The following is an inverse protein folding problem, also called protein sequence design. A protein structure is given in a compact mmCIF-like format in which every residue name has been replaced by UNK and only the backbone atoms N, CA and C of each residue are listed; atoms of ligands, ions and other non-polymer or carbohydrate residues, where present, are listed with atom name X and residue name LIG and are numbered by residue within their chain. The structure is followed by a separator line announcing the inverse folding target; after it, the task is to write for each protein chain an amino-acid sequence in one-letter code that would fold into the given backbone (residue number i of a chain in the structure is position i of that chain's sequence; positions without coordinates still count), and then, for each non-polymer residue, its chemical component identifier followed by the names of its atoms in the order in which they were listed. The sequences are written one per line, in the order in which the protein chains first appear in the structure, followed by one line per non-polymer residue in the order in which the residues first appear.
data_IF_792064242931
#
_entry.id   IF_792064242931
#
_cell.length_a   1.000
_cell.length_b   1.000
_cell.length_c   1.000
_cell.angle_alpha   90.00
_cell.angle_beta   90.00
_cell.angle_gamma   90.00
#
_symmetry.space_group_name_H-M   'P 1'
#
loop_
_entity.id
_entity.type
_entity.pdbx_description
1 polymer ?
#
# COMPACT_ATOMS: atom_id res chain seq x y z
N UNK A 1 9.56 6.50 -15.20
CA UNK A 1 9.47 7.72 -14.82
C UNK A 1 10.88 8.51 -14.54
N UNK A 2 11.00 9.73 -14.94
CA UNK A 2 12.03 10.41 -15.13
C UNK A 2 12.34 10.90 -13.19
N UNK A 3 11.72 10.41 -12.15
CA UNK A 3 12.18 11.40 -10.98
C UNK A 3 12.30 10.05 -9.83
N UNK A 4 13.32 10.17 -8.68
CA UNK A 4 13.45 9.20 -8.51
C UNK A 4 12.55 8.97 -6.87
N UNK A 5 11.46 9.38 -7.19
CA UNK A 5 10.26 9.88 -6.35
C UNK A 5 8.93 9.51 -6.75
N UNK A 6 7.97 8.53 -6.88
CA UNK A 6 6.69 8.50 -7.43
C UNK A 6 5.62 8.55 -6.56
N UNK A 7 4.66 10.09 -6.77
CA UNK A 7 3.39 10.34 -5.40
C UNK A 7 2.74 10.19 -6.10
N UNK A 8 1.58 8.88 -4.76
CA UNK A 8 0.41 8.86 -5.85
C UNK A 8 -0.74 8.94 -4.42
N UNK A 9 -1.66 9.73 -4.86
CA UNK A 9 -2.69 10.52 -3.67
C UNK A 9 -3.78 10.43 -4.33
N UNK A 10 -4.92 9.37 -3.41
CA UNK A 10 -5.92 8.85 -3.31
C UNK A 10 -6.75 9.77 -2.07
N UNK A 11 -8.09 9.80 -2.99
CA UNK A 11 -9.79 9.84 -2.07
C UNK A 11 -10.54 8.41 -1.48
N UNK A 12 -9.74 8.48 0.07
CA UNK A 12 -10.94 6.95 0.54
C UNK A 12 -9.98 5.99 -0.05
N UNK A 13 -9.08 5.32 1.57
CA UNK A 13 -7.91 4.33 2.18
C UNK A 13 -9.12 3.01 1.75
N UNK A 14 -10.37 3.26 2.76
CA UNK A 14 -10.96 1.62 3.11
C UNK A 14 -10.46 0.56 3.30
N UNK A 15 -10.32 -0.08 2.97
CA UNK A 15 -9.22 -1.59 3.16
C UNK A 15 -7.91 -1.29 2.97
N UNK A 16 -7.73 -0.21 1.98
CA UNK A 16 -6.28 -0.18 1.56
C UNK A 16 -5.57 -1.03 0.38
N UNK A 17 -6.69 -1.47 -0.35
CA UNK A 17 -6.12 -2.33 -1.13
C UNK A 17 -5.68 -2.06 -2.50
N UNK A 18 -6.07 -0.94 -2.93
CA UNK A 18 -5.30 0.25 -4.02
C UNK A 18 -3.89 0.27 -3.81
N UNK A 19 -3.75 0.89 -2.75
CA UNK A 19 -2.02 0.90 -1.82
C UNK A 19 -1.75 -0.55 -1.62
N UNK A 20 -2.33 -1.46 -1.21
CA UNK A 20 -1.21 -2.87 -1.21
C UNK A 20 -0.76 -3.22 -2.58
N UNK A 21 -2.06 -3.45 -3.81
CA UNK A 21 -1.92 -3.78 -4.83
C UNK A 21 -0.31 -2.57 -5.50
N UNK A 22 -0.87 -1.66 -5.23
CA UNK A 22 0.44 -0.64 -5.99
C UNK A 22 1.63 -0.79 -5.02
N UNK A 23 1.10 -1.32 -3.98
CA UNK A 23 3.05 -1.33 -3.43
C UNK A 23 3.46 -3.48 -3.99
N UNK A 24 2.88 -3.98 -3.87
CA UNK A 24 3.18 -5.10 -4.55
C UNK A 24 3.57 -5.14 -5.93
N UNK A 25 3.01 -3.83 -6.64
CA UNK A 25 3.65 -3.89 -8.26
C UNK A 25 4.79 -2.82 -8.22
N UNK A 26 4.59 -2.04 -7.60
CA UNK A 26 6.12 -1.32 -7.05
C UNK A 26 7.22 -2.11 -6.57
N UNK A 27 7.44 -3.16 -6.02
CA UNK A 27 8.14 -4.36 -5.73
C UNK A 27 8.90 -4.61 -6.52
N UNK A 28 7.83 -5.57 -7.03
CA UNK A 28 8.20 -6.07 -8.62
C UNK A 28 8.33 -5.88 -9.85
N UNK A 29 8.45 -3.93 -9.64
CA UNK A 29 8.76 -3.39 -10.92
C UNK A 29 10.41 -3.00 -10.13
N UNK A 30 10.92 -2.48 -8.80
CA UNK A 30 12.20 -2.56 -8.32
C UNK A 30 12.98 -3.40 -8.57
N UNK A 31 12.09 -4.64 -8.55
CA UNK A 31 13.25 -6.20 -8.89
C UNK A 31 13.55 -6.18 -10.42
N UNK A 32 12.38 -6.02 -11.38
CA UNK A 32 12.53 -6.02 -12.80
C UNK A 32 13.67 -5.29 -13.43
N UNK A 33 13.85 -3.60 -12.51
CA UNK A 33 14.23 -2.32 -13.00
C UNK A 33 15.36 -1.92 -11.65
N UNK A 34 16.02 -3.16 -11.35
CA UNK A 34 17.14 -1.98 -10.49
C UNK A 34 17.66 -1.06 -10.76
N UNK A 35 18.14 -0.70 -11.90
CA UNK A 35 18.79 0.74 -12.21
C UNK A 35 17.89 1.50 -12.82
N UNK A 36 16.44 1.24 -12.35
CA UNK A 36 15.62 2.56 -13.16
C UNK A 36 15.70 3.39 -11.98
N UNK A 37 15.89 5.06 -12.75
CA UNK A 37 15.90 6.07 -11.75
C UNK A 37 14.82 6.32 -10.68
N UNK A 38 13.70 5.58 -11.04
CA UNK A 38 12.68 5.68 -9.57
C UNK A 38 12.71 5.09 -8.87
N UNK A 39 12.74 4.97 -7.45
CA UNK A 39 13.53 4.35 -6.19
C UNK A 39 12.33 4.30 -5.45
N UNK A 40 11.79 5.31 -5.12
CA UNK A 40 10.67 5.37 -4.44
C UNK A 40 8.97 5.49 -4.27
N UNK A 41 8.29 5.17 -3.23
CA UNK A 41 6.72 5.44 -3.51
C UNK A 41 6.63 6.02 -2.74
N UNK A 42 5.77 6.91 -2.41
CA UNK A 42 4.65 7.76 -1.35
C UNK A 42 3.45 7.55 -1.91
N UNK A 43 2.94 7.49 -1.18
CA UNK A 43 1.40 7.14 -0.78
C UNK A 43 0.57 7.96 -0.03
N UNK A 44 -0.20 8.91 -0.41
CA UNK A 44 -1.22 9.66 0.23
C UNK A 44 -2.10 9.56 0.27
N UNK A 45 -3.09 9.24 1.36
CA UNK A 45 -4.51 8.52 0.95
C UNK A 45 -5.45 9.27 2.53
N UNK A 46 -6.57 9.90 2.19
CA UNK A 46 -7.43 10.34 3.34
C UNK A 46 -8.78 9.63 3.34
N UNK A 47 -8.91 8.99 4.46
CA UNK A 47 -10.04 8.55 4.79
C UNK A 47 -10.88 8.80 6.05
N UNK A 48 -12.34 9.34 5.95
CA UNK A 48 -13.09 9.58 6.93
C UNK A 48 -13.48 8.68 8.12
N UNK A 49 -13.73 7.49 7.52
CA UNK A 49 -14.23 6.79 8.89
C UNK A 49 -13.32 5.29 8.41
N UNK A 50 -12.09 5.52 9.40
CA UNK A 50 -10.54 4.64 8.89
C UNK A 50 -11.27 3.22 10.02
N UNK A 51 -11.01 1.90 9.16
CA UNK A 51 -11.41 0.87 9.76
C UNK A 51 -10.48 0.38 10.70
N UNK A 52 -11.09 -0.39 11.87
CA UNK A 52 -10.58 -0.74 12.93
C UNK A 52 -9.55 -2.11 12.41
N UNK A 53 -8.24 -2.07 13.59
CA UNK A 53 -7.44 -2.96 12.80
C UNK A 53 -7.96 -4.26 12.74
N UNK A 54 -8.85 -4.75 13.49
CA UNK A 54 -9.54 -6.21 13.04
C UNK A 54 -10.29 -6.42 12.09
N UNK A 55 -11.05 -5.02 11.53
CA UNK A 55 -12.15 -5.32 10.23
C UNK A 55 -10.58 -5.27 9.27
N UNK A 56 -9.88 -4.29 9.35
CA UNK A 56 -9.17 -4.22 8.35
C UNK A 56 -8.17 -5.91 8.63
N UNK A 57 -7.92 -6.74 9.43
CA UNK A 57 -7.19 -7.85 9.35
C UNK A 57 -8.52 -8.81 8.45
N UNK A 58 -9.98 -8.84 8.77
CA UNK A 58 -10.93 -9.81 8.30
C UNK A 58 -10.60 -9.22 6.52
N UNK A 59 -11.12 -8.23 6.32
CA UNK A 59 -11.34 -7.56 4.94
C UNK A 59 -9.69 -8.34 4.44
N UNK A 60 -8.42 -7.92 4.46
CA UNK A 60 -7.42 -8.72 4.05
C UNK A 60 -7.51 -10.30 3.89
N UNK A 61 -8.53 -10.87 4.62
CA UNK A 61 -8.56 -12.13 4.05
C UNK A 61 -8.82 -12.99 3.11
N UNK A 62 -9.54 -11.93 2.34
CA UNK A 62 -10.12 -12.05 0.59
C UNK A 62 -8.77 -12.20 -0.43
N UNK A 63 -7.62 -11.52 0.42
CA UNK A 63 -6.23 -11.62 -0.45
C UNK A 63 -5.35 -12.19 -0.39
N UNK A 64 -5.21 -12.91 -0.11
CA UNK A 64 -4.13 -14.25 0.37
C UNK A 64 -2.52 -13.72 0.09
N UNK A 65 -3.00 -13.26 -1.43
CA UNK A 65 -1.43 -13.42 -2.30
C UNK A 65 -1.01 -11.79 -1.89
N UNK A 66 -1.51 -10.55 -1.28
CA UNK A 66 -1.20 -9.49 -0.78
C UNK A 66 -0.81 -9.36 0.77
N UNK A 67 -0.43 -11.03 1.37
CA UNK A 67 -0.37 -11.09 2.81
C UNK A 67 0.60 -10.45 3.37
N UNK A 68 2.02 -10.46 2.59
CA UNK A 68 3.16 -10.23 3.51
C UNK A 68 2.72 -8.50 3.54
N UNK A 69 2.47 -7.87 2.63
CA UNK A 69 2.55 -6.22 2.52
C UNK A 69 1.06 -5.94 3.40
N UNK A 70 -0.09 -6.33 3.89
CA UNK A 70 -1.19 -6.61 4.64
C UNK A 70 -0.93 -6.32 5.80
N UNK A 71 -0.02 -7.29 6.22
CA UNK A 71 0.77 -7.65 7.61
C UNK A 71 1.54 -6.02 7.90
N UNK A 72 2.05 -5.65 6.87
CA UNK A 72 3.23 -4.82 7.78
C UNK A 72 2.26 -3.71 7.51
N UNK A 73 1.05 -3.63 6.75
CA UNK A 73 0.47 -2.18 7.18
C UNK A 73 -0.79 -2.33 8.08
N UNK A 74 -0.83 -3.95 8.81
CA UNK A 74 -1.87 -3.85 9.90
C UNK A 74 -0.60 -3.72 11.10
N UNK A 75 0.84 -3.87 11.04
CA UNK A 75 1.48 -3.76 12.18
C UNK A 75 1.38 -2.39 12.33
N UNK A 76 1.28 -1.29 11.61
CA UNK A 76 1.60 0.29 11.34
C UNK A 76 0.35 1.32 11.53
N UNK A 77 -0.56 0.44 11.42
CA UNK A 77 -2.39 0.64 11.40
C UNK A 77 -2.46 1.85 12.52
N UNK A 78 -2.62 3.12 12.12
CA UNK A 78 -2.88 4.16 13.38
C UNK A 78 -3.71 3.58 14.27
N UNK A 79 -3.84 4.14 15.88
CA UNK A 79 -4.73 3.93 17.38
C UNK A 79 -5.80 5.37 16.64
N UNK A 80 -7.01 4.98 16.25
CA UNK A 80 -7.91 6.13 16.27
C UNK A 80 -7.41 7.57 17.25
#
# INVERSE_FOLDING_TARGET
HPHPLFVVAESGFGTGLNFLTLWQAFVQFREAHPQAQLQRLHFISFEKFPLTRTDLALAHQHWPELAPWAEQLRALWPIP
#
